data_IF_458098503174
#
_entry.id   IF_458098503174
#
_cell.length_a   1.000
_cell.length_b   1.000
_cell.length_c   1.000
_cell.angle_alpha   90.00
_cell.angle_beta   90.00
_cell.angle_gamma   90.00
#
_symmetry.space_group_name_H-M   'P 1'
#
loop_
_entity.id
_entity.type
_entity.pdbx_description
1 polymer ?
#
# COMPACT_ATOMS: atom_id res chain seq x y z
N UNK A 1 -20.63 10.53 20.54
CA UNK A 1 -20.44 9.95 19.67
C UNK A 1 -19.56 10.48 18.51
N UNK A 2 -18.70 11.84 18.16
CA UNK A 2 -17.66 12.35 17.57
C UNK A 2 -17.00 12.09 17.81
N UNK A 3 -16.00 11.21 18.99
CA UNK A 3 -14.39 11.16 19.12
C UNK A 3 -14.65 9.46 18.68
N UNK A 4 -15.23 8.80 18.08
CA UNK A 4 -15.22 7.57 17.54
C UNK A 4 -14.97 7.78 15.88
N UNK A 5 -15.78 8.21 15.37
CA UNK A 5 -15.61 8.78 13.67
C UNK A 5 -14.66 9.12 13.35
N UNK A 6 -14.03 10.18 14.19
CA UNK A 6 -13.16 10.94 14.14
C UNK A 6 -11.96 10.06 14.42
N UNK A 7 -11.94 9.03 14.96
CA UNK A 7 -10.66 8.08 14.92
C UNK A 7 -10.21 6.91 14.23
N UNK A 8 -11.54 6.63 13.34
CA UNK A 8 -11.93 5.78 12.49
C UNK A 8 -11.10 6.26 10.77
N UNK A 9 -11.54 7.68 10.99
CA UNK A 9 -10.99 8.32 10.04
C UNK A 9 -9.58 8.44 9.92
N UNK A 10 -9.24 8.72 11.28
CA UNK A 10 -7.23 8.99 11.22
C UNK A 10 -6.46 7.89 10.64
N UNK A 11 -7.29 6.05 11.06
CA UNK A 11 -7.04 5.13 10.86
C UNK A 11 -6.86 4.38 9.80
N UNK A 12 -7.67 5.06 8.88
CA UNK A 12 -7.54 5.04 7.22
C UNK A 12 -6.85 5.98 6.82
N UNK A 13 -6.18 7.03 7.48
CA UNK A 13 -5.50 7.16 6.46
C UNK A 13 -4.18 6.63 5.82
N UNK A 14 -3.39 6.50 4.82
CA UNK A 14 -2.34 5.61 4.72
C UNK A 14 -1.21 6.51 4.97
N UNK A 15 -0.12 6.21 4.89
CA UNK A 15 1.31 6.54 4.76
C UNK A 15 2.18 5.77 3.97
N UNK A 16 3.38 6.71 3.54
CA UNK A 16 4.31 5.67 2.71
C UNK A 16 5.53 6.31 2.72
N UNK A 17 6.44 5.60 2.66
CA UNK A 17 7.90 6.51 2.67
C UNK A 17 8.07 7.03 0.76
N UNK A 18 8.36 8.63 0.85
CA UNK A 18 8.56 9.43 -0.41
C UNK A 18 9.72 10.12 -0.18
N UNK A 19 10.13 9.43 -1.74
CA UNK A 19 11.80 9.79 -2.29
C UNK A 19 11.61 11.25 -2.63
N UNK A 20 9.89 12.02 -3.19
CA UNK A 20 9.89 13.35 -3.21
C UNK A 20 10.28 14.03 -1.91
N UNK A 21 9.25 13.51 -1.05
CA UNK A 21 8.86 14.24 0.40
C UNK A 21 10.55 14.34 0.98
N UNK A 22 11.62 13.24 0.76
CA UNK A 22 12.82 13.59 0.92
C UNK A 22 13.74 14.59 0.48
N UNK A 23 13.43 14.75 -0.86
CA UNK A 23 13.80 16.37 -2.17
C UNK A 23 13.78 17.26 -1.41
N UNK A 24 12.25 17.37 -0.83
CA UNK A 24 12.02 18.69 -0.32
C UNK A 24 12.42 19.13 0.71
N UNK A 25 12.85 17.80 2.03
CA UNK A 25 13.49 17.71 3.01
C UNK A 25 15.10 18.31 2.84
N UNK A 26 15.32 18.37 1.80
CA UNK A 26 17.08 18.39 1.06
C UNK A 26 17.64 17.20 1.55
N UNK A 27 17.30 16.22 1.68
CA UNK A 27 17.85 14.86 2.13
C UNK A 27 18.27 14.10 1.54
N UNK A 28 19.21 13.57 1.13
CA UNK A 28 19.55 12.57 -0.19
C UNK A 28 18.91 10.79 0.87
N UNK A 29 18.47 10.54 -0.34
CA UNK A 29 17.49 9.04 0.39
C UNK A 29 18.80 8.08 0.32
N UNK A 30 19.63 8.28 -0.38
CA UNK A 30 20.80 6.92 -0.77
C UNK A 30 21.47 6.60 0.52
N UNK A 31 22.06 7.57 1.50
CA UNK A 31 22.95 7.40 2.55
C UNK A 31 21.60 6.64 3.82
N UNK A 32 20.86 6.98 3.13
CA UNK A 32 19.59 6.82 4.17
C UNK A 32 19.49 5.25 4.64
N UNK A 33 18.90 4.55 3.12
CA UNK A 33 18.45 3.29 2.45
C UNK A 33 19.78 1.99 3.10
N UNK A 34 21.68 2.80 2.30
CA UNK A 34 22.32 1.90 2.88
C UNK A 34 22.88 1.88 4.08
N UNK A 35 22.60 2.54 4.89
CA UNK A 35 22.53 2.48 6.21
C UNK A 35 21.43 1.52 7.19
N UNK A 36 20.43 0.74 5.94
CA UNK A 36 19.51 -0.30 6.42
C UNK A 36 19.96 -1.87 5.65
N UNK A 37 20.78 -1.73 4.78
CA UNK A 37 21.10 -2.89 4.50
C UNK A 37 21.71 -3.84 5.37
N UNK A 38 21.28 -5.42 4.91
CA UNK A 38 22.26 -6.22 5.57
C UNK A 38 23.27 -6.93 5.11
N UNK A 39 23.64 -8.03 5.84
CA UNK A 39 24.83 -8.69 4.80
C UNK A 39 24.91 -9.33 3.56
N UNK A 40 22.94 -9.42 3.69
CA UNK A 40 22.72 -10.16 2.37
C UNK A 40 22.12 -9.44 1.77
N UNK A 41 22.21 -8.41 1.57
CA UNK A 41 22.10 -7.19 0.72
C UNK A 41 23.08 -6.73 -0.76
N UNK A 42 23.04 -7.12 -1.82
CA UNK A 42 24.13 -6.72 -2.66
C UNK A 42 25.02 -5.61 -2.69
N UNK A 43 24.36 -4.42 -2.43
CA UNK A 43 24.90 -3.56 -2.23
C UNK A 43 25.09 -2.91 -0.57
N UNK A 44 25.50 -3.93 0.07
CA UNK A 44 25.86 -3.95 1.71
C UNK A 44 27.35 -3.80 1.28
N UNK A 45 27.87 -2.33 2.11
CA UNK A 45 29.15 -1.79 1.89
C UNK A 45 29.68 -0.72 1.18
N UNK A 46 28.64 -0.59 0.27
CA UNK A 46 28.76 0.52 -0.77
C UNK A 46 28.71 1.78 0.07
N UNK A 47 29.00 2.87 -0.89
CA UNK A 47 29.01 3.91 -0.35
C UNK A 47 28.11 4.69 -1.12
N UNK A 48 27.58 6.05 -0.72
CA UNK A 48 26.85 6.92 -1.85
C UNK A 48 27.16 7.37 -2.92
N UNK A 49 29.05 7.05 -3.74
CA UNK A 49 29.20 7.32 -4.70
C UNK A 49 29.53 6.02 -5.55
N UNK A 50 29.23 4.83 -5.10
CA UNK A 50 28.80 3.19 -5.51
C UNK A 50 27.36 3.17 -6.61
N UNK A 51 26.33 3.85 -5.71
CA UNK A 51 24.90 3.83 -6.28
C UNK A 51 24.00 4.83 -6.65
N UNK A 52 23.68 4.84 -7.49
CA UNK A 52 22.98 6.09 -8.43
C UNK A 52 21.27 6.04 -8.16
N UNK A 53 21.08 4.83 -7.94
CA UNK A 53 19.25 4.67 -7.93
C UNK A 53 18.67 4.21 -6.61
N UNK A 54 18.34 4.77 -5.49
CA UNK A 54 17.71 4.74 -5.04
C UNK A 54 16.17 3.25 -4.51
N UNK A 55 15.70 3.70 -5.42
CA UNK A 55 14.64 2.49 -5.08
C UNK A 55 15.22 1.36 -5.60
N UNK A 56 16.51 1.31 -6.03
CA UNK A 56 16.99 0.03 -6.36
C UNK A 56 17.10 -0.88 -4.54
N UNK A 57 18.21 0.26 -4.15
CA UNK A 57 18.17 -0.19 -2.84
C UNK A 57 17.08 -0.12 -1.90
N UNK A 58 16.01 0.11 -1.92
CA UNK A 58 14.77 -0.13 -1.71
C UNK A 58 13.94 -1.58 -1.69
N UNK A 59 14.15 -1.68 -3.26
CA UNK A 59 13.85 -3.36 -3.52
C UNK A 59 14.87 -4.38 -2.67
N UNK A 60 15.98 -4.01 -2.96
CA UNK A 60 17.01 -4.75 -2.43
C UNK A 60 16.54 -4.71 -0.78
N UNK A 61 16.37 -4.24 0.01
CA UNK A 61 16.16 -4.10 1.00
C UNK A 61 14.70 -5.16 1.52
N UNK A 62 13.89 -5.17 0.83
CA UNK A 62 12.78 -5.79 0.90
C UNK A 62 12.99 -7.19 0.60
N UNK A 63 13.46 -7.22 -0.60
CA UNK A 63 14.23 -8.60 -0.92
C UNK A 63 15.00 -9.73 0.06
N UNK A 64 15.65 -8.92 0.64
CA UNK A 64 16.52 -9.60 1.60
C UNK A 64 16.82 -9.33 3.18
N UNK A 65 15.75 -8.52 3.67
CA UNK A 65 15.60 -8.15 5.02
C UNK A 65 14.47 -8.44 5.74
N UNK A 66 13.20 -8.44 5.11
CA UNK A 66 11.83 -8.81 5.25
C UNK A 66 12.20 -10.24 6.46
N UNK A 67 12.96 -11.33 6.29
CA UNK A 67 13.18 -12.15 6.98
C UNK A 67 13.74 -12.26 7.99
N UNK A 68 14.98 -11.00 8.01
CA UNK A 68 16.02 -10.55 9.12
C UNK A 68 15.09 -10.71 10.65
N UNK A 69 15.24 -11.58 11.33
CA UNK A 69 14.39 -10.94 12.80
C UNK A 69 15.21 -9.74 14.21
N UNK A 70 16.31 -9.42 12.87
CA UNK A 70 17.16 -8.45 13.75
C UNK A 70 17.14 -6.60 12.67
N UNK A 71 16.16 -6.89 11.96
CA UNK A 71 16.19 -5.79 11.02
C UNK A 71 15.46 -4.75 11.49
N UNK A 72 14.07 -5.07 12.58
CA UNK A 72 13.65 -3.95 13.25
C UNK A 72 13.61 -4.43 14.85
N UNK A 73 14.28 -3.58 15.48
CA UNK A 73 14.25 -4.00 17.55
C UNK A 73 13.58 -2.89 17.56
N UNK A 74 13.10 -3.47 19.13
CA UNK A 74 12.39 -2.98 19.94
C UNK A 74 13.23 -1.74 20.39
N UNK A 75 14.60 -1.99 20.27
CA UNK A 75 15.54 -1.11 21.16
C UNK A 75 15.48 0.72 20.18
N UNK A 76 15.41 0.35 19.18
CA UNK A 76 15.02 1.07 17.70
C UNK A 76 14.23 2.71 18.17
N UNK A 77 14.40 3.88 17.88
CA UNK A 77 13.68 4.81 17.95
C UNK A 77 12.12 4.39 17.41
N UNK A 78 11.06 5.75 17.63
CA UNK A 78 9.62 4.66 17.03
C UNK A 78 9.56 5.73 15.53
N UNK A 79 9.98 6.66 15.28
CA UNK A 79 10.35 6.76 13.82
C UNK A 79 11.05 5.71 12.74
N UNK A 80 12.20 5.20 13.18
CA UNK A 80 12.76 3.81 12.53
C UNK A 80 12.18 3.06 12.46
N UNK A 81 11.33 2.54 13.29
CA UNK A 81 10.79 1.02 13.25
C UNK A 81 9.60 1.22 12.20
N UNK A 82 8.50 2.52 12.47
CA UNK A 82 7.54 2.94 11.26
C UNK A 82 8.85 3.35 10.20
N UNK A 83 9.67 3.28 10.26
CA UNK A 83 10.31 3.70 8.67
C UNK A 83 10.61 2.29 8.13
N UNK A 84 11.38 1.15 9.43
CA UNK A 84 11.75 0.11 8.39
C UNK A 84 10.53 -0.89 8.21
N UNK A 85 9.19 -0.57 9.16
CA UNK A 85 8.07 -1.22 8.42
C UNK A 85 7.33 -0.71 7.26
N UNK A 86 7.36 0.33 6.91
CA UNK A 86 6.90 1.07 6.08
C UNK A 86 8.15 0.58 4.46
N UNK A 87 9.27 0.45 4.28
CA UNK A 87 10.20 0.16 3.61
C UNK A 87 9.90 -1.64 3.57
N UNK A 88 9.16 -2.32 4.42
CA UNK A 88 8.70 -3.61 3.83
C UNK A 88 7.74 -3.94 3.28
N UNK A 89 6.75 -3.11 3.16
CA UNK A 89 5.43 -3.32 2.96
C UNK A 89 5.60 -3.66 1.51
N UNK A 90 4.64 -4.11 1.29
CA UNK A 90 4.50 -4.69 -0.09
C UNK A 90 4.37 -3.90 -1.10
N UNK A 91 3.42 -2.87 -1.07
CA UNK A 91 3.00 -1.82 -1.34
C UNK A 91 3.25 -0.46 -1.40
N UNK A 92 4.06 -0.33 -0.23
CA UNK A 92 5.05 0.23 0.37
C UNK A 92 4.24 1.58 1.00
N UNK A 93 2.95 0.81 1.12
CA UNK A 93 1.70 1.56 2.13
C UNK A 93 1.62 1.18 3.22
N UNK A 94 0.83 2.08 4.02
CA UNK A 94 0.04 1.03 5.27
C UNK A 94 -0.40 2.00 5.70
N UNK A 95 -1.99 1.80 6.28
CA UNK A 95 -2.79 2.62 7.09
C UNK A 95 -2.50 3.34 8.50
N UNK A 96 -2.35 4.53 8.76
CA UNK A 96 -2.05 4.83 10.28
C UNK A 96 -2.60 3.72 11.44
N UNK A 97 -3.64 2.97 11.05
CA UNK A 97 -4.29 1.83 11.48
C UNK A 97 -3.31 0.78 12.09
N UNK A 98 -3.02 0.32 11.24
CA UNK A 98 -1.84 -0.71 10.87
C UNK A 98 -0.51 -0.25 11.15
N UNK A 99 -0.55 0.85 10.92
CA UNK A 99 1.40 1.06 11.84
C UNK A 99 0.83 1.18 12.99
N UNK A 100 -0.07 1.51 13.65
CA UNK A 100 -0.42 2.02 15.07
C UNK A 100 -0.06 0.08 15.63
N UNK A 101 -1.24 -0.52 15.36
CA UNK A 101 -1.58 -1.94 15.51
C UNK A 101 0.12 -2.91 15.52
N UNK A 102 0.70 -2.86 14.53
CA UNK A 102 2.01 -3.23 14.48
C UNK A 102 3.00 -2.60 15.30
N UNK A 103 3.09 -1.13 15.77
CA UNK A 103 3.91 -0.73 17.30
C UNK A 103 3.40 -1.16 18.62
N UNK A 104 2.26 -1.56 18.81
CA UNK A 104 1.59 -1.52 20.12
C UNK A 104 1.30 -2.37 19.86
N UNK A 105 0.96 -4.18 19.16
CA UNK A 105 1.65 -5.39 19.49
C UNK A 105 2.58 -5.78 19.52
N UNK A 106 3.24 -5.69 18.16
CA UNK A 106 4.52 -6.93 18.04
C UNK A 106 5.74 -5.71 18.50
N UNK A 107 5.67 -4.63 18.80
CA UNK A 107 7.40 -3.89 18.99
C UNK A 107 7.04 -3.35 19.75
N UNK A 108 6.00 -3.55 21.09
CA UNK A 108 5.68 -3.38 22.04
C UNK A 108 6.14 -3.92 23.03
N UNK A 109 6.80 -3.85 24.28
CA UNK A 109 7.22 -4.71 24.88
C UNK A 109 6.40 -4.27 26.66
N UNK A 110 6.61 -5.35 27.91
CA UNK A 110 6.23 -4.92 29.39
C UNK A 110 7.17 -4.05 29.90
N UNK A 111 8.46 -4.03 29.14
CA UNK A 111 9.75 -3.49 29.67
C UNK A 111 9.86 -1.96 29.04
N UNK A 112 9.48 -1.86 28.10
CA UNK A 112 9.19 -0.63 26.78
C UNK A 112 7.93 -0.84 26.31
N UNK A 113 6.82 -0.40 26.71
CA UNK A 113 5.29 -0.02 26.15
C UNK A 113 5.43 0.82 24.99
N UNK A 114 4.94 0.77 23.86
CA UNK A 114 4.69 1.64 22.46
C UNK A 114 3.06 2.19 23.42
N UNK A 115 2.89 3.27 23.73
CA UNK A 115 1.27 4.10 24.14
C UNK A 115 0.92 5.00 23.46
N UNK A 116 1.86 5.09 22.36
CA UNK A 116 1.35 6.62 21.17
C UNK A 116 -0.67 5.80 20.89
N UNK A 117 -0.81 7.50 20.71
CA UNK A 117 -2.52 7.11 20.13
C UNK A 117 -2.09 7.02 18.70
N UNK A 118 -3.36 7.16 18.28
CA UNK A 118 -3.31 6.91 16.30
C UNK A 118 -3.25 8.61 15.62
N UNK A 119 -3.97 9.27 17.15
CA UNK A 119 -3.68 10.88 16.40
C UNK A 119 -2.35 11.58 17.17
N UNK A 120 -1.41 10.86 18.19
CA UNK A 120 -0.68 10.70 18.37
C UNK A 120 0.73 10.34 17.54
N UNK A 121 0.42 9.69 17.00
CA UNK A 121 1.32 8.78 15.77
C UNK A 121 1.40 9.59 14.47
N UNK A 122 0.14 10.04 14.03
CA UNK A 122 0.07 11.17 12.98
C UNK A 122 0.67 12.06 12.73
N UNK A 123 0.34 12.99 14.00
CA UNK A 123 1.61 14.19 14.14
C UNK A 123 3.04 13.86 13.96
N UNK A 124 3.43 12.58 14.92
CA UNK A 124 4.75 12.15 14.43
C UNK A 124 5.57 12.05 13.20
N UNK A 125 4.16 11.08 12.46
CA UNK A 125 4.78 11.24 10.92
C UNK A 125 4.49 12.59 10.56
N UNK A 126 3.85 13.61 10.20
CA UNK A 126 3.56 14.78 9.62
C UNK A 126 4.59 15.99 10.14
N UNK A 127 5.39 15.39 11.48
CA UNK A 127 6.13 16.51 12.18
C UNK A 127 7.62 15.73 11.26
N UNK A 128 7.51 14.52 10.48
CA UNK A 128 9.26 14.07 10.64
C UNK A 128 9.68 15.06 9.41
N UNK A 129 11.20 14.86 9.80
CA UNK A 129 11.70 15.79 9.27
C UNK A 129 13.14 15.15 8.43
N UNK A 130 12.98 13.99 8.35
CA UNK A 130 14.30 12.97 8.21
C UNK A 130 13.63 11.50 7.74
N UNK A 131 12.57 10.94 7.74
CA UNK A 131 12.56 10.23 6.84
C UNK A 131 11.47 9.96 5.33
N UNK A 132 11.07 11.05 5.92
CA UNK A 132 10.45 11.61 3.71
C UNK A 132 8.96 10.67 4.74
N UNK A 133 8.30 10.62 5.71
CA UNK A 133 6.95 10.17 5.38
C UNK A 133 6.30 11.40 4.88
N UNK A 134 5.22 10.37 4.06
CA UNK A 134 4.29 11.16 2.99
C UNK A 134 2.37 10.51 3.35
N UNK A 135 1.72 11.27 4.31
CA UNK A 135 0.84 10.67 3.84
C UNK A 135 -0.05 10.91 2.42
N UNK A 136 -0.95 9.78 2.41
CA UNK A 136 -1.48 9.77 0.85
C UNK A 136 -3.06 10.32 1.13
N UNK A 137 -3.47 11.32 0.22
CA UNK A 137 -4.94 12.09 0.25
C UNK A 137 -5.81 11.14 -0.06
N UNK A 138 -6.45 10.54 1.27
CA UNK A 138 -8.05 9.69 0.44
C UNK A 138 -8.40 10.02 -1.31
N UNK A 139 -8.56 9.19 -2.16
CA UNK A 139 -9.00 9.52 -3.42
C UNK A 139 -10.39 10.63 -2.79
N UNK A 140 -10.20 11.78 -3.39
CA UNK A 140 -11.05 12.67 -3.18
C UNK A 140 -12.37 11.57 -4.07
N UNK A 141 -13.53 12.10 -3.49
CA UNK A 141 -14.42 11.46 -4.38
C UNK A 141 -14.72 12.04 -5.45
N UNK A 142 -14.48 11.09 -6.55
CA UNK A 142 -15.13 11.39 -7.76
C UNK A 142 -16.22 12.14 -8.29
N UNK A 143 -15.83 13.93 -7.99
CA UNK A 143 -17.19 14.59 -8.00
C UNK A 143 -18.14 14.29 -8.87
N UNK A 144 -19.19 13.18 -8.60
CA UNK A 144 -20.20 12.75 -9.11
C UNK A 144 -20.46 14.45 -10.55
N UNK A 145 -19.64 14.18 -11.78
CA UNK A 145 -20.18 15.04 -12.85
C UNK A 145 -21.47 15.43 -13.10
N UNK A 146 -22.01 17.05 -12.80
CA UNK A 146 -23.43 16.98 -12.22
C UNK A 146 -24.25 16.88 -14.15
N UNK A 147 -24.92 15.95 -14.01
CA UNK A 147 -25.36 15.22 -15.63
C UNK A 147 -26.23 16.22 -15.75
N UNK A 148 -25.93 17.12 -16.71
CA UNK A 148 -25.98 18.12 -17.15
C UNK A 148 -27.77 17.93 -18.02
N UNK A 149 -28.59 18.66 -17.31
CA UNK A 149 -29.77 18.45 -17.86
C UNK A 149 -29.72 18.42 -19.64
N UNK A 150 -30.06 17.75 -20.18
CA UNK A 150 -30.56 17.70 -21.49
C UNK A 150 -31.11 18.52 -21.71
N UNK A 151 -30.37 19.76 -22.63
CA UNK A 151 -31.24 20.71 -23.30
C UNK A 151 -32.09 20.12 -24.45
N UNK A 152 -33.21 20.00 -23.65
CA UNK A 152 -34.61 19.89 -24.94
C UNK A 152 -34.99 21.06 -25.22
N UNK A 153 -34.86 21.29 -26.51
CA UNK A 153 -35.52 22.02 -27.13
C UNK A 153 -35.15 21.89 -29.16
N UNK A 154 -35.21 21.45 -29.68
CA UNK A 154 -36.07 21.30 -30.57
C UNK A 154 -35.55 22.36 -31.87
N UNK A 155 -35.47 21.70 -32.81
CA UNK A 155 -35.57 22.59 -34.59
C UNK A 155 -35.99 21.68 -34.98
N UNK A 156 -36.76 21.06 -35.75
CA UNK A 156 -37.42 20.17 -36.82
C UNK A 156 -37.28 20.86 -38.04
N UNK A 157 -36.32 20.44 -39.30
CA UNK A 157 -37.35 20.46 -40.24
C UNK A 157 -36.25 19.58 -41.58
N UNK A 158 -37.20 18.79 -42.69
CA UNK A 158 -36.93 17.64 -43.43
C UNK A 158 -36.10 17.83 -44.80
N UNK A 159 -35.00 16.78 -45.71
CA UNK A 159 -35.73 16.21 -46.41
C UNK A 159 -35.36 15.36 -46.90
N UNK A 160 -36.02 13.98 -47.04
CA UNK A 160 -35.72 13.43 -48.47
C UNK A 160 -34.55 12.69 -48.95
N UNK A 161 -34.25 11.01 -48.61
CA UNK A 161 -33.97 10.21 -49.26
C UNK A 161 -32.85 9.97 -50.39
N UNK A 162 -32.17 8.72 -50.32
CA UNK A 162 -31.81 8.23 -51.48
C UNK A 162 -31.26 6.31 -50.70
N UNK A 163 -32.26 5.14 -51.30
CA UNK A 163 -32.04 3.89 -50.39
C UNK A 163 -30.97 3.36 -51.21
N UNK A 164 -30.24 2.71 -50.94
CA UNK A 164 -29.77 1.08 -51.51
C UNK A 164 -29.43 0.47 -49.96
N UNK A 165 -30.18 -0.99 -49.73
CA UNK A 165 -29.59 -2.00 -50.37
C UNK A 165 -28.30 -2.98 -49.95
N UNK A 166 -28.61 -3.81 -48.85
CA UNK A 166 -28.18 -5.14 -49.03
C UNK A 166 -26.82 -5.55 -48.50
N UNK A 167 -26.55 -6.30 -47.12
CA UNK A 167 -26.24 -7.35 -47.10
C UNK A 167 -25.49 -7.77 -45.58
N UNK A 168 -26.52 -8.53 -45.65
CA UNK A 168 -25.91 -9.78 -44.80
C UNK A 168 -24.91 -10.45 -44.66
N UNK A 169 -24.53 -10.60 -43.08
CA UNK A 169 -23.86 -11.78 -42.15
C UNK A 169 -24.99 -12.16 -41.08
N UNK A 170 -25.38 -13.24 -40.89
CA UNK A 170 -25.59 -14.32 -40.47
C UNK A 170 -24.06 -14.85 -39.93
N UNK A 171 -24.26 -15.14 -38.50
CA UNK A 171 -23.06 -16.34 -37.76
C UNK A 171 -23.15 -16.38 -36.40
N UNK A 172 -23.76 -17.15 -35.99
CA UNK A 172 -23.82 -18.00 -34.71
C UNK A 172 -22.90 -17.85 -33.76
N UNK A 173 -24.25 -17.68 -32.43
CA UNK A 173 -23.85 -17.86 -30.89
C UNK A 173 -23.35 -19.45 -31.32
N UNK A 174 -21.62 -19.36 -30.60
CA UNK A 174 -21.67 -20.29 -29.84
C UNK A 174 -21.90 -20.57 -28.29
N UNK A 175 -22.17 -20.74 -27.88
CA UNK A 175 -22.29 -21.61 -26.78
C UNK A 175 -20.94 -21.94 -26.07
N UNK A 176 -20.21 -21.37 -25.09
CA UNK A 176 -19.11 -21.89 -24.67
C UNK A 176 -19.95 -22.44 -22.75
N UNK A 177 -19.97 -23.41 -22.73
CA UNK A 177 -20.59 -23.91 -21.21
C UNK A 177 -19.33 -25.09 -20.83
N UNK A 178 -18.48 -24.24 -20.54
CA UNK A 178 -17.55 -25.11 -19.26
C UNK A 178 -17.40 -24.96 -17.81
N UNK A 179 -18.13 -26.00 -17.07
CA UNK A 179 -17.57 -26.89 -16.68
C UNK A 179 -17.06 -26.20 -14.83
N UNK A 180 -17.85 -26.23 -14.17
CA UNK A 180 -17.85 -26.43 -13.08
C UNK A 180 -17.58 -28.27 -12.55
N UNK A 181 -15.48 -28.07 -12.52
CA UNK A 181 -14.64 -29.26 -11.73
C UNK A 181 -14.70 -29.27 -10.37
N UNK A 182 -15.70 -30.08 -10.02
CA UNK A 182 -15.40 -30.63 -8.04
C UNK A 182 -13.85 -30.05 -8.01
N UNK A 183 -13.98 -29.89 -6.82
CA UNK A 183 -12.65 -30.21 -5.99
C UNK A 183 -13.59 -31.06 -4.89
N UNK A 184 -12.68 -31.84 -4.68
CA UNK A 184 -13.62 -33.03 -3.65
C UNK A 184 -12.31 -32.94 -2.25
N UNK A 185 -13.48 -32.55 -1.19
CA UNK A 185 -12.57 -32.77 0.08
C UNK A 185 -11.74 -33.76 0.20
N UNK A 186 -10.59 -33.25 0.77
CA UNK A 186 -9.64 -34.80 1.13
C UNK A 186 -9.27 -34.24 2.82
N UNK A 187 -10.55 -35.08 3.21
CA UNK A 187 -10.54 -35.36 4.93
C UNK A 187 -9.65 -36.22 4.59
N UNK A 188 -8.18 -35.60 5.37
CA UNK A 188 -6.99 -35.80 6.03
C UNK A 188 -7.22 -36.20 7.67
N UNK A 189 -8.25 -37.40 8.44
CA UNK A 189 -7.28 -38.31 9.31
C UNK A 189 -6.69 -37.60 10.25
N UNK A 190 -7.37 -37.14 11.81
CA UNK A 190 -6.98 -37.55 13.16
C UNK A 190 -6.20 -38.96 13.38
N UNK A 191 -4.80 -39.27 13.46
CA UNK A 191 -3.82 -39.51 13.84
C UNK A 191 -3.33 -39.29 15.77
N UNK A 192 -3.91 -39.65 16.68
CA UNK A 192 -3.81 -39.76 17.66
C UNK A 192 -2.29 -40.97 17.78
N UNK A 193 -1.70 -40.53 17.81
CA UNK A 193 0.07 -40.91 18.55
C UNK A 193 0.42 -40.63 20.09
N UNK A 194 -0.18 -41.02 20.94
CA UNK A 194 -0.38 -41.37 22.27
C UNK A 194 1.15 -42.81 22.09
N UNK A 195 2.15 -42.39 22.95
CA UNK A 195 3.53 -43.06 23.06
C UNK A 195 3.93 -42.31 24.08
N UNK A 196 3.89 -43.25 25.72
CA UNK A 196 4.49 -43.59 26.85
C UNK A 196 5.31 -43.14 27.18
#
# INVERSE_FOLDING_TARGET
MTTVAANTRLESLEYRFSLERLGELNRSPIPLLLARLNTACPSYGKTSADVDDPNKLNAEIRAHCADDPDFIRQSMPLQEIVFRTLLLADDQTMTLGAIHHELSERWSSPIRPITVTVAGLSKILDNDAFYGFEAIPAPEPEALEPDLPMLFAAETDAATALADEADFIDADVEDDEDLYEDDPYEEDDDEDGDED
#
